data_IF_475980409344
#
_entry.id   IF_475980409344
#
_cell.length_a   1.000
_cell.length_b   1.000
_cell.length_c   1.000
_cell.angle_alpha   90.00
_cell.angle_beta   90.00
_cell.angle_gamma   90.00
#
_symmetry.space_group_name_H-M   'P 1'
#
loop_
_entity.id
_entity.type
_entity.pdbx_description
1 polymer ?
#
# COMPACT_ATOMS: atom_id res chain seq x y z
N UNK A 1 0.31 6.64 15.77
CA UNK A 1 0.96 7.19 16.92
C UNK A 1 2.70 7.51 16.81
N UNK A 2 3.28 8.24 17.38
CA UNK A 2 4.63 8.66 17.07
C UNK A 2 5.22 9.23 18.59
N UNK A 3 5.81 8.57 19.43
CA UNK A 3 6.32 9.01 20.61
C UNK A 3 4.98 9.89 21.68
N UNK A 4 3.89 8.97 21.50
CA UNK A 4 2.65 9.26 22.16
C UNK A 4 1.68 9.80 22.17
N UNK A 5 2.33 10.52 20.48
CA UNK A 5 1.36 12.08 20.29
C UNK A 5 0.42 11.45 18.79
N UNK A 6 -0.66 11.75 17.84
CA UNK A 6 -1.05 12.17 17.36
C UNK A 6 -0.02 12.14 15.74
N UNK A 7 0.15 11.11 15.09
CA UNK A 7 1.26 11.20 14.01
C UNK A 7 0.49 11.53 12.71
N UNK A 8 -0.53 9.78 12.23
CA UNK A 8 -1.03 10.05 10.93
C UNK A 8 -2.48 9.11 11.30
N UNK A 9 -3.12 9.42 10.94
CA UNK A 9 -4.65 9.12 10.76
C UNK A 9 -4.58 8.76 9.03
N UNK A 10 -4.81 6.91 8.43
CA UNK A 10 -4.99 6.62 7.14
C UNK A 10 -5.34 5.49 7.09
N UNK A 11 -6.11 4.72 5.84
CA UNK A 11 -7.12 3.20 5.86
C UNK A 11 -6.32 3.26 3.84
N UNK A 12 -6.33 1.78 3.87
CA UNK A 12 -6.41 1.50 2.40
C UNK A 12 -7.86 0.85 2.44
N UNK A 13 -8.75 1.10 1.64
CA UNK A 13 -10.32 0.13 1.31
C UNK A 13 -9.52 -0.86 0.33
N UNK A 14 -10.09 -2.13 0.43
CA UNK A 14 -10.13 -2.81 -0.50
C UNK A 14 -10.08 -4.55 -0.09
N UNK A 15 -11.37 -4.42 1.08
CA UNK A 15 -11.15 -6.02 0.96
C UNK A 15 -10.23 -6.77 1.62
N UNK A 16 -9.87 -7.53 0.99
CA UNK A 16 -8.65 -8.58 1.49
C UNK A 16 -7.09 -7.96 1.14
N UNK A 17 -7.23 -6.87 0.42
CA UNK A 17 -6.02 -5.90 0.16
C UNK A 17 -5.78 -4.88 1.38
N UNK A 18 -6.45 -5.04 2.22
CA UNK A 18 -6.19 -3.75 3.43
C UNK A 18 -5.12 -3.71 4.50
N UNK A 19 -4.85 -5.18 4.71
CA UNK A 19 -3.72 -5.34 5.75
C UNK A 19 -2.90 -5.40 4.79
N UNK A 20 -2.38 -5.69 3.42
CA UNK A 20 -1.12 -5.61 2.71
C UNK A 20 -1.01 -4.62 2.44
N UNK A 21 -1.81 -3.57 2.02
CA UNK A 21 -1.82 -2.09 1.64
C UNK A 21 -1.27 -1.29 2.82
N UNK A 22 -1.70 -1.40 3.94
CA UNK A 22 -1.96 -0.76 5.35
C UNK A 22 0.06 -1.16 5.74
N UNK A 23 0.54 -2.33 5.50
CA UNK A 23 2.17 -2.44 5.31
C UNK A 23 2.74 -1.98 4.69
N UNK A 24 2.09 -1.65 2.91
CA UNK A 24 2.85 -1.26 1.90
C UNK A 24 3.28 0.34 2.49
N UNK A 25 2.24 1.41 2.29
CA UNK A 25 2.02 2.87 2.65
C UNK A 25 2.70 3.32 3.64
N UNK A 26 2.57 2.26 4.70
CA UNK A 26 3.37 2.62 5.87
C UNK A 26 5.11 2.34 6.36
N UNK A 27 5.54 1.27 5.33
CA UNK A 27 7.03 0.99 4.85
C UNK A 27 7.49 2.10 3.66
N UNK A 28 6.75 2.25 2.75
CA UNK A 28 7.56 3.36 1.97
C UNK A 28 7.55 4.55 3.18
N UNK A 29 6.52 4.87 3.88
CA UNK A 29 6.54 6.30 4.45
C UNK A 29 7.88 5.99 5.62
N UNK A 30 7.91 4.77 6.13
CA UNK A 30 8.99 5.02 7.71
C UNK A 30 10.38 4.38 6.79
N UNK A 31 10.23 3.42 6.07
CA UNK A 31 11.66 2.78 5.49
C UNK A 31 12.28 3.60 4.49
N UNK A 32 11.69 3.70 3.30
CA UNK A 32 11.81 4.22 2.17
C UNK A 32 11.56 6.05 1.99
N UNK A 33 11.35 6.50 3.29
CA UNK A 33 11.42 8.20 3.80
C UNK A 33 10.63 8.57 2.41
N UNK A 34 9.34 8.33 2.35
CA UNK A 34 8.31 8.72 1.00
C UNK A 34 7.74 9.58 1.69
N UNK A 35 6.97 10.83 1.15
CA UNK A 35 6.38 11.98 1.37
C UNK A 35 4.57 11.00 1.69
N UNK A 36 3.94 11.41 2.66
CA UNK A 36 2.08 10.80 2.30
C UNK A 36 1.26 10.71 1.32
N UNK A 37 1.69 11.74 0.05
CA UNK A 37 1.05 11.30 -1.10
C UNK A 37 2.10 10.60 -1.67
N UNK A 38 3.03 10.78 -2.02
CA UNK A 38 4.08 9.32 -3.06
C UNK A 38 3.84 8.32 -2.26
N UNK A 39 3.94 7.85 -1.15
CA UNK A 39 3.70 6.30 -0.49
C UNK A 39 2.39 6.00 -0.82
N UNK A 40 1.17 6.95 -0.88
CA UNK A 40 -0.04 6.21 -1.25
C UNK A 40 -0.13 5.98 -3.29
N UNK A 41 0.68 6.72 -3.88
CA UNK A 41 1.06 6.93 -5.29
C UNK A 41 1.59 5.56 -5.89
N UNK A 42 2.69 5.24 -4.98
CA UNK A 42 3.80 3.73 -4.71
C UNK A 42 2.91 3.42 -5.41
N UNK A 43 3.64 1.99 -6.81
CA UNK A 43 2.98 1.51 -7.07
C UNK A 43 2.96 -0.14 -5.66
N UNK A 44 1.87 -0.87 -5.92
CA UNK A 44 1.48 -1.43 -5.14
C UNK A 44 1.43 -3.33 -5.70
N UNK A 45 1.47 -4.35 -4.57
CA UNK A 45 1.76 -5.63 -4.85
C UNK A 45 0.51 -6.13 -4.27
N UNK A 46 -0.53 -7.87 -4.56
CA UNK A 46 -1.08 -8.02 -3.67
C UNK A 46 -0.69 -9.39 -3.96
N UNK A 47 -0.82 -9.73 -2.56
CA UNK A 47 -1.08 -11.77 -2.63
C UNK A 47 -2.72 -12.15 -2.88
N UNK A 48 -2.78 -12.91 -3.46
CA UNK A 48 -4.17 -13.52 -4.03
C UNK A 48 -3.88 -14.96 -4.24
N UNK A 49 -4.99 -16.07 -3.43
CA UNK A 49 -5.44 -17.20 -3.40
C UNK A 49 -5.14 -18.38 -2.66
N UNK A 50 -4.61 -17.78 -1.51
CA UNK A 50 -4.22 -18.76 -0.79
C UNK A 50 -3.81 -18.12 0.76
N UNK A 51 -4.52 -17.19 1.01
CA UNK A 51 -3.99 -16.53 2.00
C UNK A 51 -5.50 -16.44 3.41
N UNK A 52 -6.16 -17.28 3.19
CA UNK A 52 -7.15 -17.66 4.13
C UNK A 52 -6.85 -18.91 4.93
N UNK A 53 -6.36 -18.76 6.37
CA UNK A 53 -6.44 -19.45 7.41
C UNK A 53 -7.16 -20.71 7.72
N UNK A 54 -8.16 -21.08 6.33
CA UNK A 54 -8.98 -22.33 6.56
C UNK A 54 -8.75 -23.54 7.21
N UNK A 55 -7.03 -23.82 7.21
CA UNK A 55 -6.36 -24.92 7.02
C UNK A 55 -6.68 -26.49 5.61
N UNK A 56 -7.57 -25.59 4.49
CA UNK A 56 -7.61 -26.13 3.53
C UNK A 56 -6.48 -25.17 2.52
N UNK A 57 -6.01 -26.43 1.45
CA UNK A 57 -4.94 -25.87 0.66
C UNK A 57 -5.90 -25.16 -0.79
N UNK A 58 -6.01 -23.74 -0.89
CA UNK A 58 -6.48 -23.28 -2.25
C UNK A 58 -5.89 -23.03 -3.08
N UNK A 59 -4.34 -23.42 -3.55
CA UNK A 59 -3.74 -23.51 -4.62
C UNK A 59 -2.18 -24.53 -3.77
N UNK A 60 -1.93 -25.00 -5.44
CA UNK A 60 -0.85 -25.91 -5.42
C UNK A 60 0.30 -25.03 -5.04
N UNK A 61 0.50 -24.07 -5.31
CA UNK A 61 1.59 -22.96 -5.12
C UNK A 61 1.54 -22.19 -4.19
N UNK A 62 0.52 -22.12 -3.28
CA UNK A 62 0.07 -20.69 -2.36
C UNK A 62 0.25 -19.49 -2.73
N UNK A 63 -0.83 -19.79 -3.79
CA UNK A 63 -1.34 -18.47 -4.30
C UNK A 63 -0.27 -17.75 -5.57
N UNK A 64 -1.02 -16.09 -5.62
CA UNK A 64 0.09 -15.62 -6.46
C UNK A 64 0.25 -14.34 -6.64
N UNK A 65 1.34 -13.06 -6.67
CA UNK A 65 1.07 -12.00 -6.28
C UNK A 65 0.79 -11.00 -7.44
N UNK A 66 -0.12 -10.15 -7.60
CA UNK A 66 -0.56 -9.15 -8.55
C UNK A 66 -0.01 -8.02 -8.62
N UNK A 67 0.93 -7.71 -8.95
CA UNK A 67 1.41 -6.04 -9.23
C UNK A 67 0.85 -4.98 -10.00
N UNK A 68 1.29 -3.83 -9.73
CA UNK A 68 1.10 -2.59 -10.47
C UNK A 68 2.07 -2.83 -12.04
N UNK A 69 1.69 -2.12 -12.82
CA UNK A 69 2.55 -1.65 -14.16
C UNK A 69 3.94 -0.97 -13.37
N UNK A 70 3.67 -0.31 -12.19
CA UNK A 70 5.07 0.72 -11.93
C UNK A 70 6.29 0.06 -11.42
N UNK A 71 5.48 -1.30 -10.85
CA UNK A 71 6.39 -2.48 -10.30
C UNK A 71 7.68 -2.93 -11.44
N UNK A 72 8.89 -2.44 -11.55
CA UNK A 72 10.07 -3.03 -12.24
C UNK A 72 10.03 -4.40 -13.04
N UNK A 73 9.94 -4.37 -14.51
CA UNK A 73 10.08 -6.37 -15.05
C UNK A 73 10.98 -6.76 -14.60
N UNK A 74 12.64 -6.05 -14.09
CA UNK A 74 13.55 -6.83 -13.98
C UNK A 74 13.33 -7.98 -11.99
N UNK A 75 12.38 -6.66 -11.46
CA UNK A 75 12.23 -7.05 -9.88
C UNK A 75 11.01 -8.51 -10.32
N UNK A 76 10.21 -7.97 -11.59
CA UNK A 76 9.20 -9.51 -11.74
C UNK A 76 9.79 -10.17 -12.41
N UNK A 77 10.85 -10.03 -12.80
CA UNK A 77 11.44 -12.04 -13.27
C UNK A 77 12.40 -12.05 -12.33
N UNK A 78 12.91 -11.31 -11.40
CA UNK A 78 13.65 -11.94 -10.27
C UNK A 78 12.79 -13.00 -9.21
N UNK A 79 11.69 -12.45 -8.82
CA UNK A 79 10.93 -12.98 -8.14
C UNK A 79 10.09 -14.49 -9.01
N UNK A 80 9.91 -14.42 -9.97
CA UNK A 80 9.31 -16.04 -11.03
C UNK A 80 10.71 -16.52 -10.65
N UNK A 81 12.20 -15.54 -10.76
CA UNK A 81 12.77 -16.93 -10.91
C UNK A 81 13.45 -17.92 -9.53
N UNK A 82 12.93 -17.13 -8.61
CA UNK A 82 12.99 -17.48 -7.22
C UNK A 82 11.50 -18.85 -6.74
N UNK A 83 10.62 -19.04 -8.42
CA UNK A 83 9.41 -19.88 -8.01
C UNK A 83 8.46 -19.43 -7.37
N UNK A 84 8.04 -17.40 -7.34
CA UNK A 84 7.21 -17.05 -7.19
C UNK A 84 6.12 -17.11 -8.39
N UNK A 85 4.99 -17.31 -8.71
CA UNK A 85 3.83 -16.73 -9.69
C UNK A 85 3.88 -14.99 -9.48
N UNK A 86 4.15 -14.59 -10.24
CA UNK A 86 3.71 -12.80 -10.35
C UNK A 86 3.17 -12.83 -11.86
N UNK A 87 2.26 -11.42 -11.72
CA UNK A 87 1.50 -11.18 -12.44
C UNK A 87 1.17 -9.93 -12.63
N UNK A 88 1.43 -9.37 -13.98
CA UNK A 88 0.70 -7.94 -13.98
C UNK A 88 -0.77 -7.74 -13.90
N UNK A 89 -1.53 -7.21 -13.10
CA UNK A 89 -2.93 -6.87 -13.10
C UNK A 89 -3.48 -5.42 -13.10
N UNK A 90 -4.51 -4.83 -13.55
CA UNK A 90 -4.75 -4.05 -13.67
C UNK A 90 -6.01 -3.54 -12.40
N UNK A 91 -6.75 -3.23 -11.63
CA UNK A 91 -7.42 -3.00 -10.76
C UNK A 91 -6.49 -3.17 -9.00
N UNK A 92 -7.70 -3.30 -8.13
CA UNK A 92 -7.87 -4.04 -6.79
C UNK A 92 -6.89 -3.47 -5.82
N UNK A 93 -5.90 -3.10 -6.07
CA UNK A 93 -5.10 -2.57 -4.97
C UNK A 93 -5.44 -1.11 -4.33
N UNK A 94 -6.68 -1.65 -3.33
CA UNK A 94 -7.20 -0.54 -2.71
C UNK A 94 -7.69 1.24 -2.80
N UNK A 95 -7.52 1.47 -1.88
CA UNK A 95 -7.67 3.23 -1.99
C UNK A 95 -7.39 4.06 -0.90
N UNK A 96 -6.28 4.29 -1.48
CA UNK A 96 -5.36 5.33 0.39
C UNK A 96 -5.93 6.54 0.53
N UNK A 97 -6.02 6.83 1.50
CA UNK A 97 -6.53 8.21 2.10
C UNK A 97 -6.11 8.55 3.58
N UNK A 98 -5.26 9.46 3.58
CA UNK A 98 -4.24 10.25 5.34
C UNK A 98 -4.28 11.24 5.42
N UNK A 99 -4.27 11.71 6.42
CA UNK A 99 -4.19 13.03 7.04
C UNK A 99 -3.09 12.35 8.42
N UNK A 100 -1.79 13.54 8.57
CA UNK A 100 -0.71 13.41 8.85
C UNK A 100 -0.06 14.88 9.68
N UNK A 101 0.33 14.73 10.79
CA UNK A 101 0.54 15.65 11.71
C UNK A 101 2.21 16.32 11.06
N UNK A 102 2.17 17.21 10.88
CA UNK A 102 3.86 17.69 10.93
C UNK A 102 4.09 19.12 11.47
N UNK A 103 5.36 19.54 11.50
CA UNK A 103 5.37 20.68 12.33
C UNK A 103 6.50 21.16 11.37
N UNK A 104 5.40 22.81 10.75
CA UNK A 104 6.46 23.84 10.38
C UNK A 104 6.45 24.80 10.62
N UNK A 105 7.95 25.20 10.86
CA UNK A 105 8.35 26.98 11.80
C UNK A 105 7.60 26.69 13.24
N UNK A 106 7.35 25.53 13.93
CA UNK A 106 7.20 25.35 14.92
C UNK A 106 5.60 25.23 15.33
N UNK A 107 4.58 25.46 13.87
CA UNK A 107 3.53 25.33 13.84
C UNK A 107 2.30 23.52 13.20
N UNK A 108 1.56 23.19 14.04
CA UNK A 108 0.85 21.92 13.26
C UNK A 108 0.45 22.13 12.13
N UNK A 109 0.61 21.84 10.87
CA UNK A 109 -0.13 21.90 10.08
C UNK A 109 -0.75 20.06 9.83
N UNK A 110 -1.43 19.97 9.09
CA UNK A 110 -2.21 19.14 8.96
C UNK A 110 -2.04 18.61 7.24
N UNK A 111 -1.27 17.32 6.72
CA UNK A 111 -0.90 17.32 5.72
C UNK A 111 -1.62 15.84 4.87
N UNK A 112 -2.32 15.95 3.90
CA UNK A 112 -3.17 15.10 3.35
C UNK A 112 -3.33 14.39 2.29
N UNK A 113 -3.66 13.27 1.74
CA UNK A 113 -3.22 12.96 0.85
C UNK A 113 -4.69 11.87 0.19
N UNK A 114 -4.87 11.55 -0.71
CA UNK A 114 -5.68 11.43 -1.66
C UNK A 114 -5.63 10.31 -2.71
N UNK A 115 -6.07 8.61 -2.93
CA UNK A 115 -5.56 7.90 -3.79
C UNK A 115 -5.62 8.35 -5.14
N UNK A 116 -4.83 8.11 -5.86
CA UNK A 116 -4.74 8.33 -7.51
C UNK A 116 -5.27 7.56 -8.30
N UNK A 117 -5.92 6.25 -8.07
CA UNK A 117 -6.66 5.16 -8.37
C UNK A 117 -8.09 5.00 -8.13
N UNK A 118 -8.61 6.23 -7.56
CA UNK A 118 -9.87 5.81 -6.81
C UNK A 118 -10.14 7.36 -6.84
N UNK A 119 -11.47 8.29 -6.97
CA UNK A 119 -12.28 8.94 -7.06
C UNK A 119 -12.06 10.24 -5.34
N UNK A 120 -11.04 10.43 -5.05
CA UNK A 120 -10.96 10.86 -3.64
C UNK A 120 -10.45 12.53 -4.01
N UNK A 121 -10.36 13.29 -2.75
CA UNK A 121 -9.76 14.29 -2.78
C UNK A 121 -9.79 14.64 -1.22
N UNK A 122 -8.33 14.85 -0.83
CA UNK A 122 -7.91 15.49 -0.01
C UNK A 122 -8.26 17.58 0.36
N UNK A 123 -8.67 17.60 1.03
CA UNK A 123 -9.43 19.07 1.21
C UNK A 123 -9.17 19.81 2.24
N UNK A 124 -8.60 20.91 2.51
CA UNK A 124 -8.63 22.02 3.40
C UNK A 124 -8.62 23.13 3.54
N UNK A 125 -8.66 24.21 4.35
CA UNK A 125 -9.06 25.46 4.60
C UNK A 125 -8.28 25.99 5.54
#
# INVERSE_FOLDING_TARGET
MKDGKPWEAFGVMGGGMQPQGHVQVLTNQIDFGLNVQEAGDASRWQHEGDNEPTGEKMTETGGYVEVESGIPYETVRELRKRGHDVRFDVGGYGGYQAIKVEMHDGQRVYVGASESRKDGQAAGY
#
